data_IF_738719237828
#
_entry.id   IF_738719237828
#
_cell.length_a   1.000
_cell.length_b   1.000
_cell.length_c   1.000
_cell.angle_alpha   90.00
_cell.angle_beta   90.00
_cell.angle_gamma   90.00
#
_symmetry.space_group_name_H-M   'P 1'
#
loop_
_entity.id
_entity.type
_entity.pdbx_description
1 polymer ?
#
# COMPACT_ATOMS: atom_id res chain seq x y z
N UNK A 1 -23.53 3.22 10.85
CA UNK A 1 -22.91 2.31 9.89
C UNK A 1 -22.24 3.76 8.76
N UNK A 2 -21.59 4.27 8.60
CA UNK A 2 -20.74 4.68 7.31
C UNK A 2 -21.34 3.75 6.29
N UNK A 3 -21.39 4.24 5.48
CA UNK A 3 -21.31 3.28 3.46
C UNK A 3 -20.03 3.10 3.50
N UNK A 4 -19.87 2.69 2.89
CA UNK A 4 -18.31 2.73 1.77
C UNK A 4 -18.88 2.74 0.49
N UNK A 5 -18.39 3.48 -0.66
CA UNK A 5 -18.66 3.48 -1.93
C UNK A 5 -17.19 2.99 -2.38
N UNK A 6 -17.17 1.28 -2.41
CA UNK A 6 -15.82 0.63 -2.70
C UNK A 6 -15.84 0.64 -4.59
N UNK A 7 -16.84 1.28 -5.08
CA UNK A 7 -16.32 1.16 -6.96
C UNK A 7 -15.64 2.58 -6.90
N UNK A 8 -15.41 3.64 -6.17
CA UNK A 8 -14.94 5.03 -5.83
C UNK A 8 -13.50 4.62 -5.34
N UNK A 9 -12.26 4.74 -5.77
CA UNK A 9 -11.06 4.53 -5.30
C UNK A 9 -10.95 6.09 -5.22
N UNK A 10 -11.34 6.78 -4.44
CA UNK A 10 -10.65 8.33 -3.55
C UNK A 10 -9.40 7.88 -2.37
N UNK A 11 -8.55 7.10 -2.62
CA UNK A 11 -7.22 6.67 -2.09
C UNK A 11 -6.35 7.58 -2.86
N UNK A 12 -5.96 8.67 -0.99
CA UNK A 12 -4.76 9.50 -1.50
C UNK A 12 -3.26 7.96 -2.33
N UNK A 13 -3.81 7.23 -1.98
CA UNK A 13 -2.02 6.65 -2.61
C UNK A 13 -2.46 6.29 -4.11
N UNK A 14 -3.61 5.73 -4.34
CA UNK A 14 -3.41 4.94 -5.17
C UNK A 14 -5.09 5.42 -6.42
N UNK A 15 -5.86 6.38 -5.39
CA UNK A 15 -6.99 6.83 -6.72
C UNK A 15 -6.29 7.82 -7.86
N UNK A 16 -7.07 7.81 -8.88
CA UNK A 16 -6.80 8.77 -9.90
C UNK A 16 -7.08 10.18 -9.86
N UNK A 17 -8.19 10.12 -9.27
CA UNK A 17 -8.87 11.12 -9.71
C UNK A 17 -8.90 12.55 -7.78
N UNK A 18 -8.04 12.01 -7.32
CA UNK A 18 -7.80 12.52 -6.03
C UNK A 18 -6.46 13.30 -5.84
N UNK A 19 -6.16 14.26 -5.21
CA UNK A 19 -4.74 14.66 -4.86
C UNK A 19 -4.26 13.30 -4.20
N UNK A 20 -2.61 13.24 -4.75
CA UNK A 20 -2.51 11.84 -3.90
C UNK A 20 -0.96 11.81 -4.82
N UNK A 21 -0.51 10.33 -4.52
CA UNK A 21 0.55 9.65 -5.05
C UNK A 21 0.24 8.91 -6.62
N UNK A 22 -1.01 8.63 -6.46
CA UNK A 22 -1.43 7.80 -7.97
C UNK A 22 -0.70 7.02 -8.31
N UNK A 23 -0.79 5.79 -7.15
CA UNK A 23 0.00 4.38 -7.76
C UNK A 23 -0.83 3.97 -8.30
N UNK A 24 -0.49 3.28 -9.31
CA UNK A 24 -0.88 2.68 -10.18
C UNK A 24 -0.42 1.23 -9.90
N UNK A 25 -0.73 0.34 -9.40
CA UNK A 25 -0.55 -1.80 -9.03
C UNK A 25 -0.78 -2.40 -10.06
N UNK A 26 0.09 -3.23 -10.10
CA UNK A 26 -0.47 -3.88 -11.71
C UNK A 26 0.51 -5.21 -10.80
N UNK A 27 0.09 -6.67 -11.17
CA UNK A 27 0.63 -7.72 -10.71
C UNK A 27 -0.22 -8.95 -10.95
N UNK A 28 0.05 -10.35 -10.63
CA UNK A 28 -0.63 -11.77 -10.33
C UNK A 28 0.03 -12.53 -9.76
N UNK A 29 -0.61 -13.91 -8.96
CA UNK A 29 0.08 -14.55 -8.73
C UNK A 29 0.63 -14.64 -7.04
N UNK A 30 0.19 -13.40 -6.35
CA UNK A 30 0.19 -13.02 -5.39
C UNK A 30 1.60 -12.20 -5.04
N UNK A 31 1.96 -11.52 -5.94
CA UNK A 31 2.50 -10.43 -6.70
C UNK A 31 2.20 -9.09 -7.07
N UNK A 32 2.31 -7.92 -6.89
CA UNK A 32 2.20 -6.67 -7.13
C UNK A 32 3.16 -5.66 -7.11
N UNK A 33 3.24 -4.68 -7.67
CA UNK A 33 4.59 -3.57 -8.14
C UNK A 33 3.80 -2.34 -8.36
N UNK A 34 4.03 -0.83 -8.25
CA UNK A 34 4.02 -0.10 -8.30
C UNK A 34 5.43 1.13 -8.34
N UNK A 35 5.41 1.94 -9.50
CA UNK A 35 6.91 2.61 -9.46
C UNK A 35 6.20 3.82 -9.56
N UNK A 36 6.89 5.03 -8.78
CA UNK A 36 6.40 6.46 -8.61
C UNK A 36 7.64 6.91 -8.42
N UNK A 37 7.57 8.62 -8.57
CA UNK A 37 8.63 9.71 -8.32
C UNK A 37 7.68 10.24 -7.31
N UNK A 38 8.09 10.35 -5.99
CA UNK A 38 7.55 11.12 -5.44
C UNK A 38 7.28 13.05 -5.30
N UNK A 39 6.90 13.81 -5.08
CA UNK A 39 6.85 14.91 -5.61
C UNK A 39 6.77 16.11 -4.33
N UNK A 40 7.08 17.15 -4.25
CA UNK A 40 8.16 17.89 -3.07
C UNK A 40 6.64 17.88 -1.80
N UNK A 41 5.64 18.33 -2.25
CA UNK A 41 4.67 18.27 -1.51
C UNK A 41 4.81 17.08 0.10
N UNK A 42 4.85 16.12 -0.54
CA UNK A 42 5.06 14.41 0.59
C UNK A 42 6.25 14.55 1.25
N UNK A 43 7.47 15.53 1.18
CA UNK A 43 8.77 15.59 1.74
C UNK A 43 8.40 15.98 4.06
N UNK A 44 9.11 14.74 4.22
CA UNK A 44 9.64 15.33 5.81
C UNK A 44 10.39 16.57 6.11
N UNK A 45 11.94 15.20 6.33
CA UNK A 45 12.70 16.92 6.25
C UNK A 45 13.10 17.09 4.38
N UNK A 46 14.00 18.52 4.53
CA UNK A 46 13.68 18.71 3.11
C UNK A 46 14.67 18.12 2.04
N UNK A 47 14.18 17.70 1.19
CA UNK A 47 14.42 16.93 0.23
C UNK A 47 14.14 15.05 0.51
N UNK A 48 13.85 14.93 1.44
CA UNK A 48 13.21 13.47 1.65
C UNK A 48 11.80 12.94 1.93
N UNK A 49 11.24 11.90 0.97
CA UNK A 49 10.12 11.37 1.54
C UNK A 49 10.03 11.36 2.93
N UNK A 50 8.77 11.74 3.33
CA UNK A 50 8.25 11.50 4.83
C UNK A 50 8.08 10.48 4.73
N UNK A 51 8.30 9.84 6.16
CA UNK A 51 8.58 8.45 6.30
C UNK A 51 6.92 7.46 6.38
N UNK A 52 5.80 8.62 6.90
CA UNK A 52 4.58 8.64 6.69
C UNK A 52 4.14 8.09 5.37
N UNK A 53 4.35 8.76 4.18
CA UNK A 53 4.04 8.75 2.98
C UNK A 53 5.10 7.22 2.56
N UNK A 54 5.82 6.94 2.59
CA UNK A 54 6.37 5.73 2.63
C UNK A 54 5.37 3.91 3.03
N UNK A 55 5.14 4.54 4.19
CA UNK A 55 4.50 3.77 5.22
C UNK A 55 2.94 3.13 4.25
N UNK A 56 2.60 4.62 4.04
CA UNK A 56 1.24 4.60 3.30
C UNK A 56 1.18 4.04 1.61
N UNK A 57 2.68 4.03 1.19
CA UNK A 57 2.65 2.60 -0.01
C UNK A 57 3.04 1.51 0.42
N UNK A 58 3.52 0.97 1.29
CA UNK A 58 3.83 -0.29 1.82
C UNK A 58 2.01 -0.69 1.87
N UNK A 59 1.65 0.05 2.75
CA UNK A 59 0.39 -0.64 3.42
C UNK A 59 -0.49 -1.01 2.29
N UNK A 60 -0.41 0.09 1.23
CA UNK A 60 -1.37 -0.28 -0.04
C UNK A 60 -1.01 -1.11 -0.90
N UNK A 61 0.15 -1.53 -1.08
CA UNK A 61 1.22 -2.43 -1.91
C UNK A 61 0.28 -3.41 -1.28
N UNK A 62 0.30 -4.07 0.66
CA UNK A 62 -0.15 -5.14 0.62
C UNK A 62 -1.40 -5.09 0.87
N UNK A 63 -2.11 -4.46 0.28
CA UNK A 63 -3.77 -4.42 0.15
C UNK A 63 -4.16 -4.63 -0.74
N UNK A 64 -3.26 -4.31 -2.07
CA UNK A 64 -3.66 -5.05 -3.33
C UNK A 64 -3.33 -5.91 -4.03
N UNK A 65 -2.41 -6.66 -3.02
CA UNK A 65 -1.96 -8.14 -3.07
C UNK A 65 -3.24 -9.30 -2.28
N UNK A 66 -3.85 -8.47 -1.09
CA UNK A 66 -4.53 -9.32 -0.60
C UNK A 66 -5.86 -9.02 -1.48
N UNK A 67 -6.13 -8.34 -2.25
CA UNK A 67 -6.96 -7.82 -2.85
C UNK A 67 -7.46 -8.76 -3.97
N UNK A 68 -6.54 -8.75 -4.57
CA UNK A 68 -6.26 -9.64 -6.05
C UNK A 68 -6.57 -10.87 -5.56
N UNK A 69 -6.65 -11.56 -4.68
CA UNK A 69 -6.60 -13.07 -4.45
C UNK A 69 -8.27 -13.38 -4.36
N UNK A 70 -9.33 -12.57 -3.64
CA UNK A 70 -10.73 -13.18 -3.82
C UNK A 70 -11.74 -11.60 -3.76
N UNK A 71 -11.02 -10.72 -4.58
CA UNK A 71 -12.08 -9.61 -4.26
C UNK A 71 -12.33 -9.05 -3.08
N UNK A 72 -11.92 -9.06 -2.16
CA UNK A 72 -12.18 -8.61 -0.53
C UNK A 72 -11.91 -7.24 -0.71
N UNK A 73 -11.87 -6.75 0.78
CA UNK A 73 -11.94 -5.44 0.76
C UNK A 73 -11.16 -5.54 2.51
N UNK A 74 -9.83 -5.85 2.38
CA UNK A 74 -9.17 -6.23 3.90
C UNK A 74 -9.31 -4.55 4.63
N UNK A 75 -8.75 -4.54 6.07
CA UNK A 75 -8.48 -3.13 6.52
C UNK A 75 -7.37 -3.78 7.16
N UNK A 76 -6.50 -2.61 7.38
CA UNK A 76 -5.16 -2.89 8.20
C UNK A 76 -5.21 -3.46 9.18
N UNK A 77 -4.82 -3.96 10.22
CA UNK A 77 -4.89 -4.50 11.39
C UNK A 77 -3.53 -4.53 12.04
N UNK A 78 -2.67 -4.51 11.70
CA UNK A 78 -1.19 -4.59 12.23
C UNK A 78 -0.37 -4.67 11.18
N UNK A 79 1.09 -3.71 11.09
CA UNK A 79 1.58 -3.23 10.25
C UNK A 79 3.07 -3.17 10.98
N UNK A 80 4.53 -3.93 10.60
CA UNK A 80 5.70 -3.41 11.34
C UNK A 80 5.99 -2.93 9.85
N UNK A 81 7.21 -1.86 10.28
CA UNK A 81 7.54 -1.06 8.98
C UNK A 81 9.05 -0.98 9.44
N UNK A 82 10.40 -1.16 9.22
CA UNK A 82 11.34 -1.03 8.76
C UNK A 82 12.16 0.10 8.00
N UNK A 83 12.98 1.30 8.07
CA UNK A 83 12.88 2.32 7.40
C UNK A 83 14.32 1.75 7.03
N UNK A 84 15.20 1.01 6.28
CA UNK A 84 16.63 0.76 5.99
C UNK A 84 17.65 1.91 5.29
N UNK A 85 17.16 2.70 4.66
CA UNK A 85 17.62 4.07 3.64
C UNK A 85 16.54 5.33 3.88
N UNK A 86 16.75 6.37 3.01
CA UNK A 86 16.77 7.39 3.35
C UNK A 86 16.10 7.44 1.77
N UNK A 87 14.69 7.90 1.47
CA UNK A 87 14.11 7.38 0.18
C UNK A 87 14.39 9.70 -0.64
N UNK A 88 14.50 9.55 -1.39
CA UNK A 88 14.62 11.20 -1.87
C UNK A 88 13.56 11.51 -2.38
N UNK A 89 13.13 13.01 -2.61
CA UNK A 89 12.18 13.74 -3.47
C UNK A 89 13.03 13.49 -4.74
N UNK A 90 12.14 13.25 -5.38
CA UNK A 90 12.25 13.17 -7.54
C UNK A 90 13.49 12.14 -7.86
N UNK A 91 13.48 10.82 -7.01
CA UNK A 91 14.14 9.99 -7.26
C UNK A 91 13.02 8.67 -7.45
N UNK A 92 13.31 7.88 -8.15
CA UNK A 92 12.21 6.75 -8.67
C UNK A 92 12.46 5.97 -7.59
N UNK A 93 11.06 5.33 -6.81
CA UNK A 93 10.72 4.56 -6.16
C UNK A 93 10.06 3.33 -6.27
N UNK A 94 10.43 2.28 -5.98
CA UNK A 94 9.20 0.94 -6.70
C UNK A 94 9.36 -0.26 -5.30
N UNK A 95 7.55 0.44 -5.25
CA UNK A 95 6.75 -0.34 -4.37
C UNK A 95 6.38 -2.02 -4.57
N UNK A 96 6.86 -2.77 -4.09
CA UNK A 96 6.28 -4.41 -4.42
C UNK A 96 5.76 -5.02 -3.39
N UNK A 97 4.44 -5.81 -3.22
CA UNK A 97 3.74 -6.18 -2.34
C UNK A 97 3.33 -7.82 -2.72
N UNK A 98 3.53 -8.25 -1.99
CA UNK A 98 3.91 -10.06 -1.56
C UNK A 98 2.88 -10.49 -0.64
N UNK A 99 2.07 -11.15 -1.29
CA UNK A 99 0.97 -12.13 -0.30
C UNK A 99 1.70 -13.67 0.20
N UNK A 100 1.73 -13.30 1.79
CA UNK A 100 2.28 -14.16 2.74
C UNK A 100 1.71 -15.28 2.86
N UNK A 101 -0.14 -15.16 3.30
CA UNK A 101 -0.76 -16.27 3.77
C UNK A 101 -2.44 -15.52 3.65
N UNK A 102 -3.02 -16.22 3.25
CA UNK A 102 -4.95 -16.13 3.15
C UNK A 102 -5.50 -17.18 3.97
N UNK A 103 -6.07 -16.42 4.62
CA UNK A 103 -6.74 -17.53 5.68
C UNK A 103 -8.00 -16.46 5.84
N UNK A 104 -8.83 -17.55 6.49
CA UNK A 104 -10.42 -16.63 6.34
C UNK A 104 -10.64 -15.75 6.96
N UNK A 105 -9.97 -15.25 8.38
CA UNK A 105 -10.13 -14.04 9.03
C UNK A 105 -8.68 -13.34 9.27
N UNK A 106 -7.41 -13.74 8.74
CA UNK A 106 -6.38 -13.17 8.63
C UNK A 106 -5.46 -13.58 7.70
N UNK A 107 -5.16 -12.39 6.63
CA UNK A 107 -4.47 -12.70 5.54
C UNK A 107 -2.65 -11.19 6.37
N UNK A 108 -1.96 -11.93 5.63
CA UNK A 108 -0.77 -11.60 5.66
C UNK A 108 0.45 -11.11 4.73
N UNK A 109 0.67 -10.24 4.43
CA UNK A 109 1.53 -10.17 3.49
C UNK A 109 2.72 -8.91 3.65
N UNK A 110 3.79 -8.88 3.00
CA UNK A 110 4.81 -7.77 3.16
C UNK A 110 4.87 -7.61 2.16
N UNK A 111 5.51 -6.30 2.37
CA UNK A 111 5.91 -5.31 0.88
C UNK A 111 7.75 -4.84 1.02
N UNK A 112 8.11 -4.07 0.05
CA UNK A 112 9.55 -3.70 0.02
C UNK A 112 9.36 -2.33 -0.60
N UNK A 113 10.01 -1.64 -0.36
CA UNK A 113 10.37 -0.25 -1.31
C UNK A 113 11.76 -0.09 -1.70
N UNK A 114 12.20 -0.10 -3.04
CA UNK A 114 13.82 -0.29 -4.04
C UNK A 114 13.70 1.28 -4.51
N UNK A 115 15.06 1.89 -4.39
CA UNK A 115 15.35 3.25 -5.41
C UNK A 115 15.68 3.04 -6.43
N UNK A 116 16.14 3.76 -7.39
CA UNK A 116 16.62 3.03 -8.82
C UNK A 116 18.28 2.84 -8.95
N UNK A 117 18.65 2.83 -7.71
CA UNK A 117 20.27 1.61 -7.55
C UNK A 117 19.98 0.14 -6.84
N UNK A 118 18.66 0.23 -6.81
CA UNK A 118 18.73 -1.64 -6.28
C UNK A 118 18.61 -1.18 -4.47
N UNK A 119 18.53 -0.07 -4.32
CA UNK A 119 18.79 -0.67 -2.60
C UNK A 119 17.34 -0.53 -2.02
N UNK A 120 17.25 -1.11 -1.30
CA UNK A 120 16.20 -1.47 -0.15
C UNK A 120 16.23 -0.30 0.98
N UNK A 121 14.75 0.78 0.40
CA UNK A 121 14.12 1.42 1.62
C UNK A 121 13.80 1.61 2.49
N UNK A 122 12.53 0.45 2.72
CA UNK A 122 11.70 -0.01 3.54
C UNK A 122 11.37 -1.46 3.83
N UNK A 123 11.20 -2.15 4.20
CA UNK A 123 10.57 -3.37 4.36
C UNK A 123 9.61 -3.26 5.46
N UNK A 124 8.11 -4.24 5.21
CA UNK A 124 7.12 -4.15 5.60
C UNK A 124 6.81 -5.36 6.05
N UNK A 125 5.91 -5.87 7.09
CA UNK A 125 4.87 -6.84 7.07
C UNK A 125 3.76 -6.50 7.90
N UNK A 126 2.56 -6.85 7.25
CA UNK A 126 1.49 -6.84 7.72
C UNK A 126 0.43 -7.67 7.62
N UNK A 127 -0.59 -7.12 8.39
CA UNK A 127 -1.71 -8.65 8.98
C UNK A 127 -3.14 -7.67 8.81
N UNK A 128 -4.06 -7.90 7.91
CA UNK A 128 -5.47 -7.93 7.76
C UNK A 128 -6.33 -8.67 7.88
N UNK A 129 -7.64 -7.93 7.76
CA UNK A 129 -8.70 -8.59 8.28
C UNK A 129 -9.62 -8.22 7.05
N UNK A 130 -10.73 -9.18 6.55
CA UNK A 130 -11.79 -8.84 5.98
C UNK A 130 -12.82 -7.55 6.23
N UNK A 131 -13.11 -6.79 5.94
CA UNK A 131 -13.96 -5.86 6.39
C UNK A 131 -15.76 -6.38 5.80
N UNK A 132 -16.44 -6.43 5.95
CA UNK A 132 -18.02 -6.94 5.64
C UNK A 132 -18.22 -5.40 4.94
N UNK A 133 -18.88 -6.09 3.51
CA UNK A 133 -19.46 -5.18 2.92
C UNK A 133 -20.85 -4.55 3.65
N UNK A 134 -21.29 -3.30 2.99
CA UNK A 134 -22.36 -3.31 3.43
C UNK A 134 -23.52 -3.65 3.40
N UNK A 135 -24.11 -5.01 2.94
CA UNK A 135 -25.16 -5.61 2.99
C UNK A 135 -24.83 -6.25 4.14
N UNK A 136 -23.37 -7.09 4.72
CA UNK A 136 -23.26 -7.69 5.60
C UNK A 136 -23.76 -6.58 7.10
N UNK A 137 -22.87 -5.35 6.88
CA UNK A 137 -22.98 -4.35 7.38
C UNK A 137 -24.36 -4.05 8.55
N UNK A 138 -25.52 -4.28 7.60
CA UNK A 138 -26.71 -3.55 8.07
C UNK A 138 -27.01 -4.85 8.53
N UNK A 139 -27.23 -5.59 8.99
CA UNK A 139 -27.97 -6.62 9.46
C UNK A 139 -27.79 -6.64 11.49
#
# INVERSE_FOLDING_TARGET
>A
MPSFDWDNNVCFVCGSDVPGLHLKFSGDAGEVAATTVIRPPYQGFSGMVHGGILAGMVDDAMWHVIHQQKDDFPVTAEWTVRYRAIARIGERLTVRGRLISYRQRMMVAEAVIENEAGDTVVTAEGRFMPLPREADQGA
#
